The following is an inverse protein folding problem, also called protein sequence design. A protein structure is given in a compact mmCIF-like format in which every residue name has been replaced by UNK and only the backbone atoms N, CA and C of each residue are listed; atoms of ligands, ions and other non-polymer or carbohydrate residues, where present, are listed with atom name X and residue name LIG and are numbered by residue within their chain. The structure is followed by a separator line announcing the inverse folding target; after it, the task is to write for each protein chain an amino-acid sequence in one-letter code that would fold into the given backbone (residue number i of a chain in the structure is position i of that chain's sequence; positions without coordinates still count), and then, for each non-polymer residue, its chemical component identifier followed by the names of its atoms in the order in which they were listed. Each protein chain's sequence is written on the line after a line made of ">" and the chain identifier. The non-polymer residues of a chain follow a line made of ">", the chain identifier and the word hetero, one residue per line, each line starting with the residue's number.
data_IF_256597178273
#
_entry.id   IF_256597178273
#
_cell.length_a   1.000
_cell.length_b   1.000
_cell.length_c   1.000
_cell.angle_alpha   90.00
_cell.angle_beta   90.00
_cell.angle_gamma   90.00
#
_symmetry.space_group_name_H-M   'P 1'
#
loop_
_entity.id
_entity.type
_entity.pdbx_description
1 polymer ?
#
# COMPACT_ATOMS: atom_id res chain seq x y z
N UNK A 1 -6.02 30.69 19.30
CA UNK A 1 -6.68 29.87 18.72
C UNK A 1 -5.63 29.40 17.26
N UNK A 2 -4.87 28.60 17.65
CA UNK A 2 -4.46 28.00 16.20
C UNK A 2 -5.54 27.09 15.17
N UNK A 3 -4.91 26.95 14.25
CA UNK A 3 -5.84 25.85 13.08
C UNK A 3 -6.27 24.68 13.54
N UNK A 4 -5.22 24.43 14.34
CA UNK A 4 -4.93 22.66 14.67
C UNK A 4 -6.12 23.02 16.15
N UNK A 5 -5.82 24.06 16.89
CA UNK A 5 -6.77 23.78 17.99
C UNK A 5 -8.22 23.84 17.48
N UNK A 6 -8.77 24.74 16.61
CA UNK A 6 -10.14 25.02 16.20
C UNK A 6 -10.54 24.08 15.24
N UNK A 7 -9.79 22.97 14.56
CA UNK A 7 -9.86 21.91 13.81
C UNK A 7 -10.47 20.34 15.11
N UNK A 8 -9.77 20.35 15.95
CA UNK A 8 -9.97 19.65 17.23
C UNK A 8 -11.47 19.95 17.64
N UNK A 9 -11.65 20.89 18.12
CA UNK A 9 -12.46 21.46 18.51
C UNK A 9 -14.19 21.08 17.69
N UNK A 10 -14.07 21.44 16.39
CA UNK A 10 -14.20 21.01 15.33
C UNK A 10 -15.51 19.57 15.53
N UNK A 11 -13.91 19.01 14.98
CA UNK A 11 -14.06 17.40 15.46
C UNK A 11 -15.20 16.73 16.39
N UNK A 12 -15.08 17.05 17.37
CA UNK A 12 -15.54 17.24 18.56
C UNK A 12 -16.68 17.14 18.77
N UNK A 13 -17.44 18.67 18.24
CA UNK A 13 -18.98 18.74 17.91
C UNK A 13 -19.47 17.86 16.99
N UNK A 14 -18.72 17.52 15.87
CA UNK A 14 -18.86 16.69 14.71
C UNK A 14 -19.63 15.56 14.86
N UNK A 15 -21.04 15.45 13.81
CA UNK A 15 -21.42 13.56 14.03
C UNK A 15 -20.28 12.72 13.31
N UNK A 16 -20.40 11.12 14.16
CA UNK A 16 -19.29 10.63 13.51
C UNK A 16 -19.11 10.13 12.01
N UNK A 17 -20.35 10.23 11.21
CA UNK A 17 -19.91 9.86 9.66
C UNK A 17 -19.20 11.36 9.04
N UNK A 18 -19.00 12.60 9.66
CA UNK A 18 -18.83 13.76 8.84
C UNK A 18 -17.11 13.41 9.45
N UNK A 19 -16.42 13.06 10.66
CA UNK A 19 -15.26 12.67 11.44
C UNK A 19 -14.77 11.78 10.54
N UNK A 20 -15.30 10.47 9.98
CA UNK A 20 -14.62 9.04 8.97
C UNK A 20 -14.65 9.74 7.83
N UNK A 21 -15.47 11.12 6.86
CA UNK A 21 -15.10 11.48 5.74
C UNK A 21 -13.85 12.32 6.11
N UNK A 22 -13.70 13.27 6.97
CA UNK A 22 -12.33 14.00 6.76
C UNK A 22 -11.08 13.41 7.64
N UNK A 23 -11.47 11.59 8.26
CA UNK A 23 -10.13 10.93 8.75
C UNK A 23 -9.94 10.37 7.25
N UNK A 24 -10.26 10.13 6.07
CA UNK A 24 -10.02 9.37 4.73
C UNK A 24 -9.62 10.87 4.16
N UNK A 25 -9.75 11.97 4.38
CA UNK A 25 -9.47 12.79 3.45
C UNK A 25 -8.12 13.44 4.00
N UNK A 26 -7.71 13.03 5.47
CA UNK A 26 -6.71 13.77 6.55
C UNK A 26 -5.99 12.52 5.46
N UNK A 27 -5.73 11.65 5.57
CA UNK A 27 -4.79 10.45 5.28
C UNK A 27 -4.33 10.87 3.63
N UNK A 28 -5.34 10.86 3.22
CA UNK A 28 -4.96 11.49 1.69
C UNK A 28 -4.02 12.35 1.45
N UNK A 29 -4.33 13.73 2.10
CA UNK A 29 -3.23 14.61 2.26
C UNK A 29 -1.75 14.80 2.93
N UNK A 30 -1.45 13.43 3.77
CA UNK A 30 -0.87 13.04 4.27
C UNK A 30 0.49 12.13 3.64
N UNK A 31 -0.54 11.37 3.23
CA UNK A 31 0.79 10.32 1.80
C UNK A 31 0.85 11.13 0.63
N UNK A 32 0.16 12.10 0.02
CA UNK A 32 0.75 13.15 -0.61
C UNK A 32 1.58 14.41 -0.10
N UNK A 33 2.08 14.07 0.72
CA UNK A 33 2.82 14.95 1.68
C UNK A 33 4.26 14.38 1.49
N UNK A 34 3.89 13.60 2.22
CA UNK A 34 5.25 11.73 2.26
C UNK A 34 6.18 12.51 0.72
N UNK A 35 4.85 11.92 -0.42
CA UNK A 35 5.19 11.73 -1.78
C UNK A 35 6.14 12.86 -2.26
N UNK A 36 5.57 14.05 -1.78
CA UNK A 36 6.30 15.25 -2.13
C UNK A 36 8.10 15.88 -1.76
N UNK A 37 8.47 14.65 -0.50
CA UNK A 37 9.39 15.03 0.51
C UNK A 37 10.58 14.15 -0.44
N UNK A 38 11.48 14.99 -1.52
CA UNK A 38 12.78 14.10 -2.13
C UNK A 38 13.52 13.84 -0.47
N UNK A 39 13.44 12.23 -0.17
CA UNK A 39 14.39 12.32 0.93
C UNK A 39 15.67 11.50 0.27
N UNK A 40 16.35 12.41 0.46
CA UNK A 40 17.91 12.02 0.20
C UNK A 40 18.39 11.43 0.86
N UNK A 41 18.24 10.10 0.82
CA UNK A 41 19.29 9.10 1.68
C UNK A 41 19.49 7.60 0.94
N UNK A 42 19.88 7.44 -0.20
CA UNK A 42 20.73 6.05 -0.84
C UNK A 42 21.76 5.16 0.57
N UNK A 43 20.95 4.44 1.02
CA UNK A 43 22.47 3.71 1.95
C UNK A 43 22.06 2.71 1.42
N UNK A 44 22.47 1.26 1.26
CA UNK A 44 22.69 0.18 0.83
C UNK A 44 22.99 -0.91 2.12
N UNK A 45 22.04 -1.69 2.50
CA UNK A 45 22.68 -2.87 3.77
C UNK A 45 21.75 -3.77 3.63
N UNK A 46 22.53 -4.95 3.22
CA UNK A 46 22.28 -6.40 3.59
C UNK A 46 21.68 -6.72 4.27
N UNK A 47 21.07 -7.39 4.26
CA UNK A 47 21.28 -9.20 4.95
C UNK A 47 19.67 -9.82 5.69
N UNK A 48 20.10 -11.06 5.41
CA UNK A 48 18.85 -11.97 5.63
C UNK A 48 17.42 -12.33 6.19
N UNK A 49 16.91 -13.03 5.35
CA UNK A 49 15.86 -14.02 5.78
C UNK A 49 15.75 -13.78 7.50
N UNK A 50 14.84 -13.25 7.58
CA UNK A 50 13.48 -14.15 8.98
C UNK A 50 12.36 -13.81 8.64
N UNK A 51 11.23 -14.95 8.61
CA UNK A 51 9.81 -14.65 8.10
C UNK A 51 9.05 -14.19 9.38
N UNK A 52 9.46 -13.18 9.96
CA UNK A 52 8.71 -12.77 11.39
C UNK A 52 9.11 -11.02 11.39
N UNK A 53 9.13 -10.19 10.34
CA UNK A 53 9.41 -8.62 10.93
C UNK A 53 7.95 -8.05 10.22
N UNK A 54 7.80 -7.03 11.07
CA UNK A 54 6.61 -6.42 10.42
C UNK A 54 6.66 -5.47 8.91
N UNK A 55 5.77 -5.50 8.12
CA UNK A 55 5.65 -4.84 7.23
C UNK A 55 5.71 -3.68 7.55
N UNK A 56 7.18 -3.22 7.19
CA UNK A 56 7.24 -1.83 7.52
C UNK A 56 7.48 -0.79 5.79
N UNK A 57 6.31 -0.90 5.08
CA UNK A 57 6.31 -0.45 3.61
C UNK A 57 5.14 0.40 3.72
N UNK A 58 5.52 2.13 4.11
CA UNK A 58 4.19 3.22 4.49
C UNK A 58 4.40 3.76 3.03
N UNK A 59 5.43 3.49 2.00
CA UNK A 59 5.53 4.08 0.66
C UNK A 59 6.47 2.66 -0.32
N UNK A 60 6.02 1.60 -0.24
CA UNK A 60 6.50 1.21 -1.44
C UNK A 60 5.43 0.44 -2.19
N UNK A 61 5.63 0.77 -3.59
CA UNK A 61 4.45 0.55 -4.73
C UNK A 61 4.78 -1.32 -4.79
N UNK A 62 3.44 -2.05 -4.75
CA UNK A 62 3.37 -3.40 -4.62
C UNK A 62 4.48 -3.73 -6.25
N UNK A 63 4.60 -3.10 -7.12
CA UNK A 63 5.54 -3.37 -7.87
C UNK A 63 7.24 -3.35 -7.51
N UNK A 64 7.50 -2.54 -6.61
CA UNK A 64 8.83 -2.55 -5.63
C UNK A 64 9.14 -3.89 -5.24
N UNK A 65 7.84 -4.38 -3.88
CA UNK A 65 7.49 -5.15 -3.22
C UNK A 65 7.70 -6.68 -3.99
N UNK A 66 7.45 -6.47 -5.33
CA UNK A 66 7.51 -7.64 -6.25
C UNK A 66 8.85 -7.79 -6.13
N UNK A 67 9.33 -7.17 -6.94
CA UNK A 67 10.81 -7.00 -7.65
C UNK A 67 11.59 -7.53 -6.13
N UNK A 68 11.77 -6.73 -5.09
CA UNK A 68 12.25 -6.98 -3.93
C UNK A 68 11.95 -8.79 -3.82
N UNK A 69 10.90 -9.46 -3.95
CA UNK A 69 10.85 -10.51 -3.91
C UNK A 69 11.32 -11.39 -4.59
N UNK A 70 11.30 -11.11 -5.80
CA UNK A 70 11.88 -11.69 -6.93
C UNK A 70 13.48 -11.94 -6.82
N UNK A 71 14.27 -10.87 -6.43
CA UNK A 71 15.55 -10.46 -6.25
C UNK A 71 16.21 -11.46 -5.73
N UNK A 72 16.12 -12.02 -5.19
CA UNK A 72 16.73 -13.28 -4.73
C UNK A 72 16.33 -14.53 -5.21
N UNK A 73 15.59 -14.75 -6.41
CA UNK A 73 14.88 -16.21 -6.95
C UNK A 73 15.75 -16.58 -7.88
N UNK A 74 16.19 -18.09 -8.23
CA UNK A 74 16.86 -17.90 -9.73
C UNK A 74 15.68 -18.46 -10.93
N UNK A 75 16.36 -17.79 -11.98
CA UNK A 75 15.27 -18.29 -13.09
C UNK A 75 14.61 -19.82 -13.40
N UNK A 76 15.51 -20.36 -12.76
CA UNK A 76 14.52 -22.19 -12.35
C UNK A 76 13.38 -21.86 -11.26
N UNK A 77 13.80 -21.14 -10.69
CA UNK A 77 12.67 -21.09 -9.57
C UNK A 77 11.78 -20.24 -10.23
N UNK A 78 11.93 -19.05 -10.98
CA UNK A 78 10.78 -18.33 -11.51
C UNK A 78 9.62 -18.89 -12.52
N UNK A 79 10.75 -20.00 -13.28
CA UNK A 79 10.00 -21.22 -13.84
C UNK A 79 9.00 -22.10 -13.59
N UNK A 80 9.39 -22.18 -12.42
CA UNK A 80 8.25 -23.00 -11.30
C UNK A 80 6.95 -22.59 -10.84
N UNK A 81 7.48 -20.94 -10.50
CA UNK A 81 6.08 -19.59 -10.46
C UNK A 81 4.93 -19.94 -11.19
N UNK A 82 3.44 -20.81 -10.43
CA UNK A 82 2.22 -21.01 -10.87
C UNK A 82 2.23 -19.72 -12.16
N UNK A 83 2.18 -20.33 -13.58
CA UNK A 83 1.89 -19.50 -14.69
C UNK A 83 0.51 -18.28 -14.38
N UNK A 84 -0.38 -18.67 -13.88
CA UNK A 84 -1.81 -17.84 -13.44
C UNK A 84 -1.96 -17.62 -12.31
N UNK A 85 -1.61 -16.36 -12.18
CA UNK A 85 -2.26 -15.60 -10.85
C UNK A 85 -3.70 -15.07 -11.37
N UNK A 86 -4.13 -14.71 -12.86
CA UNK A 86 -4.50 -13.83 -13.42
C UNK A 86 -5.58 -14.25 -14.39
N UNK A 87 -5.95 -15.49 -14.90
CA UNK A 87 -7.09 -16.00 -15.85
C UNK A 87 -8.34 -15.19 -15.65
N UNK A 88 -8.52 -14.55 -14.45
CA UNK A 88 -9.81 -14.20 -14.60
C UNK A 88 -9.96 -12.75 -14.16
N UNK A 89 -8.70 -11.59 -14.68
CA UNK A 89 -8.85 -10.72 -13.98
C UNK A 89 -10.35 -10.14 -14.21
N UNK A 90 -11.12 -10.01 -15.58
CA UNK A 90 -11.98 -9.71 -16.10
C UNK A 90 -13.29 -9.85 -15.44
N UNK A 91 -13.35 -11.16 -14.83
CA UNK A 91 -14.01 -11.62 -13.75
C UNK A 91 -14.34 -10.66 -12.59
N UNK A 92 -13.59 -10.20 -12.29
CA UNK A 92 -12.62 -9.15 -10.97
C UNK A 92 -13.45 -7.66 -11.02
N UNK A 93 -12.35 -7.79 -12.65
CA UNK A 93 -12.84 -6.28 -12.97
C UNK A 93 -14.09 -5.43 -13.67
N UNK A 94 -14.66 -6.71 -14.23
CA UNK A 94 -15.89 -6.30 -14.98
C UNK A 94 -17.44 -7.37 -14.06
N UNK A 95 -17.10 -8.03 -13.58
CA UNK A 95 -18.15 -9.14 -12.43
C UNK A 95 -18.63 -9.95 -13.55
N UNK A 96 -18.31 -10.70 -14.70
CA UNK A 96 -18.38 -11.23 -15.42
C UNK A 96 -18.54 -12.57 -15.34
N UNK A 97 -19.55 -13.66 -15.37
CA UNK A 97 -19.33 -14.43 -14.23
C UNK A 97 -18.31 -15.76 -14.49
N UNK A 98 -17.74 -16.08 -13.07
CA UNK A 98 -17.04 -17.21 -13.63
C UNK A 98 -17.34 -18.61 -14.09
N UNK A 99 -16.64 -18.71 -15.28
CA UNK A 99 -17.73 -20.05 -16.08
C UNK A 99 -18.80 -20.77 -15.34
N UNK A 100 -19.79 -20.85 -16.01
CA UNK A 100 -20.66 -22.24 -15.70
C UNK A 100 -20.29 -23.62 -16.21
N UNK A 101 -19.52 -24.25 -15.18
CA UNK A 101 -19.51 -26.02 -15.45
C UNK A 101 -20.69 -26.23 -16.76
#
# INVERSE_FOLDING_TARGET
>A
MNTKEKLIEAIRQAPDAVVEELFHFLQMTQSRHDRQQPSLEATPHDNALNADEPIETEDETLLELMERLTADMTEEEIAQLPKDGAEQHDHYIYGSPKRPK
#
